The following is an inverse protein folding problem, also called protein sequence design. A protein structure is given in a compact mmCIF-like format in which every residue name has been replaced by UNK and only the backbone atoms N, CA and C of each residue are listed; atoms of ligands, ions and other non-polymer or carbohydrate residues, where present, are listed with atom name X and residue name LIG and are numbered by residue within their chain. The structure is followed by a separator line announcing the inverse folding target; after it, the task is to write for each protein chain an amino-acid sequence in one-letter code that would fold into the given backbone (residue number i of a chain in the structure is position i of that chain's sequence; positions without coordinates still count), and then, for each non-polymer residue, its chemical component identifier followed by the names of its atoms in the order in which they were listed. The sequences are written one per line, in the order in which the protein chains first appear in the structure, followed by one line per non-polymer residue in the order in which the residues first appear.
data_IF_736821627407
#
_entry.id   IF_736821627407
#
_cell.length_a   1.000
_cell.length_b   1.000
_cell.length_c   1.000
_cell.angle_alpha   90.00
_cell.angle_beta   90.00
_cell.angle_gamma   90.00
#
_symmetry.space_group_name_H-M   'P 1'
#
loop_
_entity.id
_entity.type
_entity.pdbx_description
1 polymer ?
#
# COMPACT_ATOMS: atom_id res chain seq x y z
N UNK A 1 -1.15 -2.46 -12.32
CA UNK A 1 -1.05 -3.98 -11.35
C UNK A 1 -1.12 -5.33 -11.92
N UNK A 2 -2.10 -5.42 -12.33
CA UNK A 2 -2.66 -7.00 -12.92
C UNK A 2 -2.35 -7.53 -14.47
N UNK A 3 -1.25 -6.51 -14.30
CA UNK A 3 -0.68 -7.28 -15.93
C UNK A 3 0.96 -7.66 -15.15
N UNK A 4 1.32 -6.99 -14.13
CA UNK A 4 2.03 -7.46 -13.48
C UNK A 4 2.13 -8.40 -12.66
N UNK A 5 1.24 -9.21 -12.24
CA UNK A 5 0.56 -10.12 -11.21
C UNK A 5 0.18 -11.46 -12.14
N UNK A 6 0.30 -11.26 -13.48
CA UNK A 6 0.08 -12.15 -14.55
C UNK A 6 1.03 -12.94 -15.08
N UNK A 7 2.43 -11.95 -14.96
CA UNK A 7 3.91 -12.37 -15.72
C UNK A 7 4.67 -12.89 -15.06
N UNK A 8 5.68 -13.82 -15.47
CA UNK A 8 6.69 -13.92 -14.51
C UNK A 8 7.65 -13.30 -14.09
N UNK A 9 8.11 -13.32 -12.89
CA UNK A 9 9.62 -12.75 -12.36
C UNK A 9 10.67 -12.25 -13.34
N UNK A 10 10.71 -13.21 -14.34
CA UNK A 10 12.20 -12.66 -15.20
C UNK A 10 11.09 -11.99 -16.54
N UNK A 11 9.66 -12.17 -16.93
CA UNK A 11 9.40 -10.98 -17.80
C UNK A 11 8.90 -9.69 -17.02
N UNK A 12 8.91 -9.78 -15.81
CA UNK A 12 8.73 -8.47 -15.45
C UNK A 12 10.10 -7.76 -15.15
N UNK A 13 10.86 -8.18 -14.58
CA UNK A 13 12.83 -8.04 -14.56
C UNK A 13 13.11 -7.17 -16.28
N UNK A 14 12.97 -7.96 -16.97
CA UNK A 14 12.90 -7.50 -18.31
C UNK A 14 11.81 -6.50 -19.07
N UNK A 15 10.86 -6.12 -18.49
CA UNK A 15 10.29 -4.85 -19.15
C UNK A 15 10.47 -3.28 -18.07
N UNK A 16 11.12 -2.55 -18.41
CA UNK A 16 11.59 -1.33 -17.32
C UNK A 16 9.87 -0.77 -17.43
N UNK A 17 8.97 -0.70 -18.66
CA UNK A 17 8.02 0.25 -18.47
C UNK A 17 7.23 -0.45 -17.59
N UNK A 18 7.11 -2.16 -17.53
CA UNK A 18 6.13 -3.00 -16.35
C UNK A 18 6.85 -2.54 -15.12
N UNK A 19 7.35 -2.29 -14.71
CA UNK A 19 8.27 -2.17 -13.13
C UNK A 19 7.88 -0.53 -12.87
N UNK A 20 8.29 0.05 -13.70
CA UNK A 20 7.87 1.67 -13.49
C UNK A 20 6.53 1.81 -13.66
N UNK A 21 5.55 1.67 -14.26
CA UNK A 21 4.12 1.61 -14.31
C UNK A 21 3.76 0.51 -12.50
N UNK A 22 4.15 -0.49 -12.40
CA UNK A 22 4.55 -1.04 -10.85
C UNK A 22 4.34 0.01 -9.72
N UNK A 23 5.70 0.96 -9.86
CA UNK A 23 5.86 1.20 -8.85
C UNK A 23 4.49 2.54 -8.92
N UNK A 24 4.73 3.24 -9.88
CA UNK A 24 3.96 4.49 -9.81
C UNK A 24 1.96 3.95 -9.28
N UNK A 25 1.93 2.82 -9.73
CA UNK A 25 0.75 2.24 -9.25
C UNK A 25 0.37 1.87 -7.35
N UNK A 26 1.57 1.70 -7.03
CA UNK A 26 1.73 1.58 -5.71
C UNK A 26 2.26 2.95 -5.44
N UNK A 27 2.81 3.57 -5.66
CA UNK A 27 2.80 5.02 -5.15
C UNK A 27 1.68 6.00 -4.73
N UNK A 28 0.74 5.51 -5.88
CA UNK A 28 -0.87 5.98 -6.24
C UNK A 28 -1.58 5.65 -5.08
N UNK A 29 -1.62 4.23 -4.89
CA UNK A 29 -2.77 3.80 -4.13
C UNK A 29 -1.92 3.99 -2.43
N UNK A 30 -0.76 4.27 -1.95
CA UNK A 30 -0.60 4.80 -1.06
C UNK A 30 -0.87 6.08 -0.59
N UNK A 31 -0.81 6.87 -1.75
CA UNK A 31 -1.13 8.55 -1.99
C UNK A 31 -2.53 8.58 -1.23
N UNK A 32 -3.14 7.56 -2.21
CA UNK A 32 -4.96 7.84 -1.77
C UNK A 32 -5.19 7.46 -0.28
N UNK A 33 -4.13 6.41 -0.01
CA UNK A 33 -4.95 5.73 1.54
C UNK A 33 -4.24 6.81 2.74
N UNK A 34 -3.14 7.77 2.32
CA UNK A 34 -2.69 9.18 3.09
C UNK A 34 -3.72 9.99 2.99
N UNK A 35 -4.21 10.60 2.04
CA UNK A 35 -5.30 11.63 1.70
C UNK A 35 -6.61 10.95 2.55
N UNK A 36 -6.67 9.96 2.62
CA UNK A 36 -8.25 9.68 3.15
C UNK A 36 -7.79 9.64 4.70
N UNK A 37 -6.20 9.19 4.98
CA UNK A 37 -6.25 8.77 6.83
C UNK A 37 -6.21 10.59 7.00
N UNK A 38 -5.02 11.53 6.11
CA UNK A 38 -5.29 12.62 6.65
C UNK A 38 -6.15 13.12 7.30
N UNK A 39 -7.74 13.10 6.82
CA UNK A 39 -8.56 13.68 7.19
C UNK A 39 -8.99 13.26 8.23
N UNK A 40 -8.61 12.39 9.22
CA UNK A 40 -8.95 12.06 11.05
C UNK A 40 -8.42 11.44 11.47
N UNK A 41 -6.71 11.44 11.24
CA UNK A 41 -5.83 11.52 11.84
C UNK A 41 -4.41 12.22 11.64
N UNK A 42 -3.41 12.46 12.60
CA UNK A 42 -2.53 13.51 12.16
C UNK A 42 -1.38 12.42 12.00
N UNK A 43 -0.01 12.99 11.32
CA UNK A 43 0.43 12.36 11.18
C UNK A 43 1.16 12.37 9.47
N UNK A 44 1.82 11.87 9.46
CA UNK A 44 2.64 11.43 7.93
C UNK A 44 3.29 9.93 7.55
N UNK A 45 3.38 9.29 6.56
CA UNK A 45 3.49 7.71 6.33
C UNK A 45 3.40 6.88 7.14
N UNK A 46 4.28 6.47 7.19
CA UNK A 46 4.58 5.34 8.88
C UNK A 46 3.66 6.17 10.28
N UNK A 47 3.87 7.52 11.16
CA UNK A 47 3.38 8.04 11.60
C UNK A 47 1.52 7.63 11.54
N UNK A 48 1.52 8.50 10.41
CA UNK A 48 -0.11 8.27 10.12
C UNK A 48 -0.56 6.82 9.78
N UNK A 49 -0.04 5.52 9.78
CA UNK A 49 -0.37 4.74 9.73
C UNK A 49 -0.51 4.25 11.09
N UNK A 50 0.14 4.43 12.15
CA UNK A 50 0.27 4.33 13.81
C UNK A 50 -1.10 4.72 14.60
N UNK A 51 -1.22 6.07 13.98
CA UNK A 51 -1.99 6.98 14.46
C UNK A 51 -3.49 6.53 13.63
N UNK A 52 -3.62 5.86 12.83
CA UNK A 52 -5.09 5.52 12.47
C UNK A 52 -5.11 4.17 13.30
N UNK A 53 -3.66 3.53 13.34
CA UNK A 53 -4.39 2.25 14.68
C UNK A 53 -4.63 2.81 16.01
N UNK A 54 -4.00 3.43 16.37
CA UNK A 54 -4.18 4.15 17.73
C UNK A 54 -5.61 4.82 18.16
N UNK A 55 -6.42 5.22 17.17
CA UNK A 55 -7.59 5.39 16.94
C UNK A 55 -8.99 4.36 16.75
N UNK A 56 -8.14 3.25 16.73
CA UNK A 56 -9.12 2.46 16.58
C UNK A 56 -9.53 2.30 14.93
N UNK A 57 -8.86 2.67 14.40
CA UNK A 57 -9.77 2.86 12.78
C UNK A 57 -9.26 2.19 11.71
N UNK A 58 -7.63 1.24 11.89
CA UNK A 58 -7.79 0.19 11.48
C UNK A 58 -7.16 -0.59 12.28
N UNK A 59 -6.94 -2.01 12.31
CA UNK A 59 -6.48 -3.30 13.33
C UNK A 59 -4.89 -3.00 12.93
N UNK A 60 -3.97 -3.45 14.44
CA UNK A 60 -2.87 -2.93 14.70
C UNK A 60 -2.10 -3.73 13.56
N UNK A 61 -2.48 -5.65 13.44
CA UNK A 61 -2.00 -6.45 12.47
C UNK A 61 -1.95 -5.65 10.67
N UNK A 62 -2.89 -5.24 10.67
CA UNK A 62 -3.03 -4.14 9.15
C UNK A 62 -2.33 -3.15 9.00
N UNK A 63 -1.76 -2.16 10.13
CA UNK A 63 -1.25 -1.32 10.72
C UNK A 63 0.31 -1.77 10.67
N UNK A 64 0.39 -2.73 10.68
CA UNK A 64 1.91 -3.29 10.76
C UNK A 64 2.09 -4.07 9.43
N UNK A 65 1.07 -4.42 8.50
CA UNK A 65 1.41 -4.57 7.14
C UNK A 65 1.34 -3.50 6.38
N UNK A 66 0.88 -2.77 6.86
CA UNK A 66 1.00 -1.37 5.55
C UNK A 66 2.62 -0.43 6.06
N UNK A 67 2.90 -0.61 6.87
CA UNK A 67 4.23 -0.08 7.38
C UNK A 67 5.20 -1.10 6.71
N UNK A 68 5.45 -2.35 6.65
CA UNK A 68 5.96 -3.11 5.76
C UNK A 68 5.99 -2.97 4.52
N UNK A 69 4.79 -3.15 3.80
CA UNK A 69 4.68 -2.34 2.68
C UNK A 69 4.97 -1.05 2.03
N UNK A 70 5.24 0.15 2.82
CA UNK A 70 5.78 1.35 2.65
C UNK A 70 7.35 0.93 2.63
N UNK A 71 7.87 -0.34 3.90
CA UNK A 71 9.64 -0.21 4.08
C UNK A 71 9.90 -1.07 2.16
N UNK A 72 8.70 -2.31 1.95
CA UNK A 72 8.93 -2.63 0.80
C UNK A 72 9.63 -1.48 -0.26
N UNK A 73 7.88 -0.89 -1.19
CA UNK A 73 8.53 0.20 -1.21
C UNK A 73 9.48 1.06 -1.87
N UNK A 74 9.88 1.70 -0.49
CA UNK A 74 10.87 2.16 -0.06
C UNK A 74 12.72 1.84 -0.43
N UNK A 75 12.54 0.08 -0.44
CA UNK A 75 13.46 -0.56 -0.40
C UNK A 75 14.47 -0.71 -1.37
N UNK A 76 13.20 0.11 -2.96
CA UNK A 76 13.88 0.20 -4.46
C UNK A 76 13.86 -1.21 -4.90
N UNK A 77 13.56 -2.26 -4.34
CA UNK A 77 14.38 -3.96 -5.20
C UNK A 77 12.48 -3.91 -5.50
N UNK A 78 12.72 -3.97 -7.35
CA UNK A 78 12.00 -4.68 -8.09
C UNK A 78 11.00 -6.05 -7.73
N UNK A 79 12.42 -6.83 -7.45
CA UNK A 79 12.00 -8.56 -7.01
C UNK A 79 11.61 -8.79 -5.38
N UNK A 80 11.33 -7.14 -4.49
CA UNK A 80 11.06 -7.84 -3.61
C UNK A 80 9.33 -7.39 -3.68
N UNK A 81 9.46 -5.90 -4.48
CA UNK A 81 7.95 -5.67 -4.67
C UNK A 81 7.12 -6.87 -5.60
N UNK A 82 7.84 -6.91 -7.11
CA UNK A 82 7.27 -8.49 -7.41
C UNK A 82 6.36 -9.62 -6.67
N UNK A 83 7.23 -10.12 -6.04
CA UNK A 83 7.35 -11.38 -4.82
C UNK A 83 6.20 -10.74 -3.49
N UNK A 84 6.11 -10.02 -3.50
CA UNK A 84 5.10 -9.24 -2.57
C UNK A 84 3.85 -8.44 -3.23
N UNK A 85 3.44 -8.36 -4.69
CA UNK A 85 2.85 -7.29 -5.00
C UNK A 85 1.10 -7.67 -5.17
N UNK A 86 1.17 -9.29 -4.58
CA UNK A 86 -0.44 -9.50 -4.03
C UNK A 86 -0.32 -9.10 -2.99
N UNK A 87 0.28 -8.93 -2.18
CA UNK A 87 0.05 -8.95 -0.71
C UNK A 87 -0.07 -7.18 -0.50
N UNK A 88 0.62 -6.48 -1.58
CA UNK A 88 1.20 -5.07 -1.41
C UNK A 88 -0.19 -4.39 -1.76
N UNK A 89 -0.90 -5.19 -3.12
CA UNK A 89 -2.17 -4.55 -3.29
C UNK A 89 -3.51 -4.95 -2.41
N UNK A 90 -3.51 -6.40 -1.44
CA UNK A 90 -4.78 -6.46 -0.72
C UNK A 90 -4.80 -5.89 0.51
N UNK A 91 -3.26 -5.66 1.41
CA UNK A 91 -3.03 -4.90 2.42
C UNK A 91 -3.37 -2.82 2.13
N UNK A 92 -3.22 -2.54 1.23
CA UNK A 92 -3.64 -1.35 0.70
C UNK A 92 -4.98 -1.04 0.19
N UNK A 93 -5.19 -2.22 -0.16
CA UNK A 93 -7.24 -2.51 -0.53
C UNK A 93 -7.97 -2.33 0.48
N UNK A 94 -7.73 -3.31 1.36
CA UNK A 94 -8.30 -3.37 2.57
C UNK A 94 -8.18 -2.28 4.02
N UNK A 95 -6.92 -2.03 3.95
CA UNK A 95 -7.15 -0.38 4.58
C UNK A 95 -7.75 0.76 4.05
N UNK A 96 -7.74 0.77 2.60
CA UNK A 96 -8.71 1.92 2.14
C UNK A 96 -10.21 1.53 2.12
N UNK A 97 -10.37 0.50 2.10
CA UNK A 97 -11.93 0.03 2.35
C UNK A 97 -12.36 0.15 3.58
N UNK A 98 -11.66 -0.96 4.84
CA UNK A 98 -11.64 0.11 6.17
C UNK A 98 -11.94 1.26 6.73
N UNK A 99 -11.06 2.43 6.24
CA UNK A 99 -11.21 3.75 6.77
C UNK A 99 -12.26 4.59 5.85
N UNK A 100 -12.56 4.13 4.80
CA UNK A 100 -13.87 4.64 4.01
C UNK A 100 -14.86 4.20 4.60
N UNK A 101 -15.31 3.06 5.35
CA UNK A 101 -16.52 2.83 5.50
C UNK A 101 -16.42 3.32 6.81
N UNK A 102 -16.07 3.33 7.60
CA UNK A 102 -15.80 4.60 9.31
C UNK A 102 -16.27 5.26 8.87
N UNK A 103 -15.43 6.26 7.47
CA UNK A 103 -15.70 7.74 7.34
C UNK A 103 -17.08 7.61 6.65
N UNK A 104 -18.13 6.68 6.05
CA UNK A 104 -19.03 6.58 5.09
C UNK A 104 -20.55 6.13 6.20
N UNK A 105 -19.70 5.70 7.59
CA UNK A 105 -20.74 5.71 8.56
C UNK A 105 -20.47 5.97 10.17
N UNK A 106 -19.57 7.19 9.97
CA UNK A 106 -19.78 7.99 11.13
C UNK A 106 -20.37 9.36 10.57
#
# INVERSE_FOLDING_TARGET
MERASKTTLEDFMRDERLRNDTRRAIAELLNELYLLGSRVADGNDEDLIWNLAKSGLIQAPLAQELVDVISLYRSGSDELIYASLVRIMEDIEEAYHTLKARLEGS
#
